data_IF_701103221480
#
_entry.id   IF_701103221480
#
_cell.length_a   1.000
_cell.length_b   1.000
_cell.length_c   1.000
_cell.angle_alpha   90.00
_cell.angle_beta   90.00
_cell.angle_gamma   90.00
#
_symmetry.space_group_name_H-M   'P 1'
#
loop_
_entity.id
_entity.type
_entity.pdbx_description
1 polymer ?
#
# COMPACT_ATOMS: atom_id res chain seq x y z
N UNK A 1 -8.55 30.19 8.53
CA UNK A 1 -9.09 28.84 8.84
C UNK A 1 -10.39 27.92 8.06
N UNK A 2 -10.12 28.49 6.96
CA UNK A 2 -11.39 27.39 5.96
C UNK A 2 -10.08 26.83 4.79
N UNK A 3 -9.17 27.33 4.23
CA UNK A 3 -8.36 26.44 3.70
C UNK A 3 -7.74 25.22 4.15
N UNK A 4 -7.40 24.82 5.48
CA UNK A 4 -7.12 23.57 6.34
C UNK A 4 -8.16 23.01 6.02
N UNK A 5 -9.39 23.11 6.31
CA UNK A 5 -10.51 22.76 6.92
C UNK A 5 -10.83 21.93 5.15
N UNK A 6 -10.95 22.35 4.10
CA UNK A 6 -11.38 21.74 2.47
C UNK A 6 -9.94 20.74 3.07
N UNK A 7 -8.49 20.82 2.34
CA UNK A 7 -7.56 19.90 2.36
C UNK A 7 -7.46 18.86 2.79
N UNK A 8 -8.24 19.56 4.43
CA UNK A 8 -7.97 17.91 4.79
C UNK A 8 -9.17 17.05 4.75
N UNK A 9 -10.09 17.34 4.73
CA UNK A 9 -11.66 16.70 4.20
C UNK A 9 -11.00 15.97 2.85
N UNK A 10 -10.42 16.71 1.46
CA UNK A 10 -9.74 15.90 0.35
C UNK A 10 -9.12 14.56 0.55
N UNK A 11 -7.87 14.93 1.30
CA UNK A 11 -7.25 13.97 2.13
C UNK A 11 -7.94 12.98 3.27
N UNK A 12 -8.78 13.54 3.58
CA UNK A 12 -10.08 12.17 4.56
C UNK A 12 -11.09 11.42 3.15
N UNK A 13 -10.98 12.00 2.26
CA UNK A 13 -11.42 11.52 1.19
C UNK A 13 -10.98 10.09 0.12
N UNK A 14 -9.43 10.81 -0.04
CA UNK A 14 -8.45 9.43 -0.65
C UNK A 14 -8.13 8.53 0.03
N UNK A 15 -8.08 8.67 1.29
CA UNK A 15 -7.81 7.54 2.65
C UNK A 15 -9.00 6.79 2.23
N UNK A 16 -10.75 7.16 1.91
CA UNK A 16 -11.60 6.62 2.29
C UNK A 16 -11.81 6.42 1.29
N UNK A 17 -11.51 6.39 -0.30
CA UNK A 17 -11.46 5.68 -1.20
C UNK A 17 -10.15 4.42 -1.23
N UNK A 18 -9.22 4.38 -0.89
CA UNK A 18 -8.12 3.66 -0.34
C UNK A 18 -8.76 2.65 0.48
N UNK A 19 -9.42 2.44 1.32
CA UNK A 19 -9.94 1.94 2.05
C UNK A 19 -10.99 0.60 1.44
N UNK A 20 -11.75 1.77 0.80
CA UNK A 20 -12.91 0.99 -0.26
C UNK A 20 -12.07 0.12 -1.30
N UNK A 21 -11.39 0.44 -2.39
CA UNK A 21 -10.43 -0.20 -2.63
C UNK A 21 -10.14 -1.24 -1.81
N UNK A 22 -9.35 -1.22 -0.87
CA UNK A 22 -8.99 -2.83 -0.25
C UNK A 22 -10.13 -3.39 -0.48
N UNK A 23 -11.37 -3.05 0.13
CA UNK A 23 -12.71 -3.74 0.70
C UNK A 23 -12.69 -4.62 -0.35
N UNK A 24 -12.72 -4.11 -1.47
CA UNK A 24 -13.28 -4.52 -3.14
C UNK A 24 -12.59 -5.95 -3.46
N UNK A 25 -11.27 -5.37 -3.41
CA UNK A 25 -10.07 -6.28 -3.50
C UNK A 25 -9.89 -7.35 -2.75
N UNK A 26 -9.86 -7.24 -1.04
CA UNK A 26 -9.81 -8.64 -0.16
C UNK A 26 -10.81 -8.66 0.13
N UNK A 27 -12.34 -8.35 0.22
CA UNK A 27 -13.20 -8.74 0.74
C UNK A 27 -14.18 -9.25 -0.50
N UNK A 28 -14.37 -8.51 -1.29
CA UNK A 28 -14.80 -8.84 -3.02
C UNK A 28 -14.46 -10.19 -3.78
N UNK A 29 -12.88 -10.06 -3.48
CA UNK A 29 -11.96 -11.03 -4.70
C UNK A 29 -11.87 -10.12 -6.34
N UNK A 30 -11.94 -9.06 -5.91
CA UNK A 30 -11.57 -8.21 -7.55
C UNK A 30 -10.29 -7.48 -7.36
N UNK A 31 -10.04 -7.59 -9.02
CA UNK A 31 -8.64 -7.09 -9.02
C UNK A 31 -8.79 -5.77 -9.03
N UNK A 32 -7.44 -4.86 -8.46
CA UNK A 32 -7.28 -3.54 -8.32
C UNK A 32 -7.82 -2.86 -9.32
N UNK A 33 -7.70 -3.09 -10.77
CA UNK A 33 -8.14 -2.52 -11.73
C UNK A 33 -9.78 -2.37 -11.85
N UNK A 34 -10.56 -3.52 -11.48
CA UNK A 34 -11.86 -3.57 -11.13
C UNK A 34 -12.17 -2.76 -10.12
N UNK A 35 -11.65 -2.87 -9.03
CA UNK A 35 -11.54 -1.89 -8.13
C UNK A 35 -11.70 -0.56 -8.08
N UNK A 36 -10.72 -0.28 -8.65
CA UNK A 36 -10.98 1.47 -9.24
C UNK A 36 -12.11 1.94 -10.08
N UNK A 37 -12.25 1.20 -11.52
CA UNK A 37 -13.46 1.18 -12.07
C UNK A 37 -14.79 1.20 -11.18
N UNK A 38 -15.06 0.55 -10.26
CA UNK A 38 -16.40 -0.02 -9.67
C UNK A 38 -16.55 1.48 -8.72
N UNK A 39 -15.53 1.89 -8.03
CA UNK A 39 -15.47 2.78 -7.18
C UNK A 39 -15.84 3.96 -7.53
N UNK A 40 -17.02 4.68 -8.17
CA UNK A 40 -17.53 5.52 -8.28
C UNK A 40 -16.69 7.29 -7.41
N UNK A 41 -16.24 6.88 -6.19
CA UNK A 41 -15.06 8.08 -5.30
C UNK A 41 -14.35 8.25 -5.91
N UNK A 42 -13.42 7.35 -6.60
CA UNK A 42 -12.05 7.34 -6.99
C UNK A 42 -12.24 8.08 -8.46
N UNK A 43 -13.14 7.85 -9.53
CA UNK A 43 -13.62 8.62 -10.56
C UNK A 43 -13.65 10.42 -10.08
N UNK A 44 -13.98 10.48 -9.10
CA UNK A 44 -14.39 11.77 -8.30
C UNK A 44 -13.55 12.27 -7.80
N UNK A 45 -12.47 12.17 -7.56
CA UNK A 45 -11.44 12.81 -6.87
C UNK A 45 -10.44 13.53 -7.90
N UNK A 46 -9.63 14.28 -7.25
CA UNK A 46 -8.50 14.81 -8.12
C UNK A 46 -7.34 14.06 -8.53
N UNK A 47 -6.71 14.52 -9.54
CA UNK A 47 -5.45 13.63 -10.06
C UNK A 47 -4.57 13.40 -8.84
N UNK A 48 -4.28 14.04 -7.92
CA UNK A 48 -3.27 13.84 -7.26
C UNK A 48 -3.81 13.13 -5.79
N UNK A 49 -5.25 13.21 -5.31
CA UNK A 49 -5.55 12.33 -4.62
C UNK A 49 -5.98 10.69 -4.77
N UNK A 50 -6.18 10.98 -6.25
CA UNK A 50 -6.00 9.69 -6.98
C UNK A 50 -5.32 9.08 -6.70
N UNK A 51 -3.98 9.41 -7.36
CA UNK A 51 -2.47 8.88 -7.05
C UNK A 51 -2.04 8.62 -5.69
N UNK A 52 -2.51 9.08 -4.91
CA UNK A 52 -2.53 9.17 -3.70
C UNK A 52 -3.23 7.53 -2.75
N UNK A 53 -4.75 7.54 -3.14
CA UNK A 53 -5.52 6.77 -2.67
C UNK A 53 -5.03 5.46 -3.24
N UNK A 54 -4.79 5.31 -4.67
CA UNK A 54 -4.05 4.36 -5.58
C UNK A 54 -2.81 3.61 -4.67
N UNK A 55 -1.96 4.92 -4.67
CA UNK A 55 -0.52 4.17 -4.32
C UNK A 55 -1.27 3.71 -2.91
N UNK A 56 -1.65 4.74 -1.79
CA UNK A 56 -1.90 4.00 -0.31
C UNK A 56 -2.22 2.38 -0.51
N UNK A 57 -3.71 2.22 -1.40
CA UNK A 57 -3.87 1.00 -1.68
C UNK A 57 -2.96 -0.35 -2.31
N UNK A 58 -2.45 0.47 -3.09
CA UNK A 58 -1.30 -0.91 -3.85
C UNK A 58 -0.57 -0.80 -2.54
N UNK A 59 0.23 0.00 -2.02
CA UNK A 59 1.38 0.03 -1.34
C UNK A 59 1.25 -1.25 0.15
N UNK A 60 -0.63 -1.19 0.63
CA UNK A 60 -1.24 -1.56 1.50
C UNK A 60 -1.18 -3.52 1.15
N UNK A 61 -1.25 -3.52 -0.19
CA UNK A 61 -1.70 -5.00 -0.45
C UNK A 61 -0.28 -5.74 -0.97
N UNK A 62 0.64 -4.61 -1.46
CA UNK A 62 2.41 -5.21 -1.81
C UNK A 62 2.93 -5.68 -0.62
N UNK A 63 2.95 -5.10 0.79
CA UNK A 63 3.03 -5.29 2.25
C UNK A 63 2.13 -5.75 2.82
N UNK A 64 1.12 -6.19 2.63
CA UNK A 64 0.08 -7.06 3.40
C UNK A 64 0.92 -7.76 4.43
N UNK A 65 1.27 -8.53 4.27
CA UNK A 65 1.91 -9.94 5.10
C UNK A 65 2.83 -9.21 6.38
N UNK A 66 3.79 -8.22 6.07
CA UNK A 66 4.42 -7.45 6.66
C UNK A 66 3.44 -6.56 7.56
N UNK A 67 2.34 -6.21 7.28
CA UNK A 67 1.78 -5.44 7.81
C UNK A 67 0.94 -5.71 9.17
N UNK A 68 0.20 -7.64 8.72
CA UNK A 68 -0.46 -8.01 9.19
C UNK A 68 0.33 -8.56 10.72
N UNK A 69 1.70 -8.95 10.16
CA UNK A 69 2.79 -9.30 11.41
C UNK A 69 3.17 -8.69 12.38
N UNK A 70 3.34 -7.13 11.58
CA UNK A 70 3.30 -6.38 12.80
C UNK A 70 2.30 -5.47 13.44
N UNK A 71 0.88 -6.31 13.06
CA UNK A 71 -0.29 -5.66 13.21
C UNK A 71 -0.44 -6.47 14.54
N UNK A 72 -0.01 -8.08 14.54
CA UNK A 72 0.12 -8.99 15.37
C UNK A 72 0.10 -8.43 16.80
N UNK A 73 1.48 -8.34 16.59
CA UNK A 73 2.55 -8.39 17.50
C UNK A 73 2.26 -6.49 18.04
N UNK A 74 1.30 -5.49 17.87
CA UNK A 74 1.03 -4.82 18.42
C UNK A 74 -0.28 -4.67 19.21
N UNK A 75 -1.08 -5.59 18.78
CA UNK A 75 -2.49 -5.92 19.00
C UNK A 75 -2.82 -7.07 20.17
N UNK A 76 -3.46 -7.01 21.34
CA UNK A 76 -3.62 -7.50 22.53
C UNK A 76 -4.28 -9.11 22.19
N UNK A 77 -4.94 -9.10 20.79
CA UNK A 77 -5.59 -10.31 20.12
C UNK A 77 -5.28 -10.45 18.96
N UNK A 78 -3.86 -11.14 18.41
CA UNK A 78 -3.67 -11.57 16.84
C UNK A 78 -4.97 -11.49 16.27
N UNK A 79 -4.54 -11.40 14.87
CA UNK A 79 -5.85 -11.91 14.02
C UNK A 79 -6.47 -10.79 13.19
N UNK A 80 -7.60 -10.58 12.60
CA UNK A 80 -8.33 -9.47 11.82
C UNK A 80 -9.34 -8.90 13.37
N UNK A 81 -8.99 -8.10 13.23
CA UNK A 81 -10.05 -6.84 13.60
C UNK A 81 -11.29 -6.60 13.56
N UNK A 82 -12.65 -6.92 14.36
CA UNK A 82 -14.19 -7.04 13.98
C UNK A 82 -14.01 -5.29 14.15
N UNK A 83 -15.19 -4.23 13.55
CA UNK A 83 -15.48 -5.20 12.27
C UNK A 83 -14.20 -5.11 11.13
N UNK A 84 -13.98 -6.02 10.17
CA UNK A 84 -13.36 -6.16 9.60
C UNK A 84 -12.83 -4.50 9.14
N UNK A 85 -13.45 -3.99 8.41
CA UNK A 85 -13.30 -2.54 8.10
C UNK A 85 -12.02 -1.57 8.69
N UNK A 86 -12.06 -1.73 10.16
CA UNK A 86 -11.59 -1.26 11.29
C UNK A 86 -9.96 -2.10 11.16
N UNK A 87 -10.17 -3.47 10.74
CA UNK A 87 -8.69 -4.02 10.35
C UNK A 87 -8.11 -3.57 9.35
N UNK A 88 -8.77 -2.94 8.09
CA UNK A 88 -8.32 -2.25 6.82
C UNK A 88 -7.37 -0.86 7.11
N UNK A 89 -8.46 -0.21 7.76
CA UNK A 89 -8.23 1.16 8.36
C UNK A 89 -6.67 0.81 9.45
N UNK A 90 -6.68 -0.08 9.99
CA UNK A 90 -5.19 -0.81 10.90
C UNK A 90 -4.07 -0.80 9.81
N UNK A 91 -4.60 -1.20 8.85
CA UNK A 91 -3.71 -1.58 7.58
C UNK A 91 -3.10 -0.25 6.90
N UNK A 92 -3.57 0.73 6.72
CA UNK A 92 -3.65 1.71 5.98
C UNK A 92 -3.14 2.66 7.38
N UNK A 93 -3.43 2.53 7.94
CA UNK A 93 -2.22 3.49 9.39
C UNK A 93 -0.97 3.21 9.30
N UNK A 94 -0.88 1.40 9.24
CA UNK A 94 0.52 0.90 9.02
C UNK A 94 1.52 1.77 7.97
N UNK A 95 0.84 1.34 6.85
CA UNK A 95 1.37 1.87 5.33
C UNK A 95 1.93 3.07 5.44
N UNK A 96 0.74 3.73 6.32
CA UNK A 96 1.25 5.38 6.07
C UNK A 96 2.56 5.52 6.80
N UNK A 97 2.45 5.15 8.10
CA UNK A 97 3.58 4.93 9.23
C UNK A 97 5.01 4.47 8.50
N UNK A 98 5.15 3.18 8.25
CA UNK A 98 6.21 2.27 7.96
C UNK A 98 6.23 2.57 6.67
N UNK A 99 5.93 2.37 5.36
CA UNK A 99 6.00 2.32 4.19
C UNK A 99 5.54 3.72 3.29
N UNK A 100 5.18 4.89 3.67
CA UNK A 100 5.06 6.29 3.07
C UNK A 100 5.82 7.14 4.04
N UNK A 101 6.14 8.36 3.07
CA UNK A 101 6.92 9.63 3.77
C UNK A 101 5.46 10.66 4.23
N UNK A 102 4.74 9.92 5.15
CA UNK A 102 3.92 11.25 5.59
C UNK A 102 4.34 11.36 6.75
N UNK A 103 4.52 11.92 7.50
CA UNK A 103 4.59 12.97 9.11
C UNK A 103 3.41 11.67 9.98
N UNK A 104 4.27 11.52 11.17
CA UNK A 104 3.50 9.85 11.99
C UNK A 104 2.70 10.52 12.72
N UNK A 105 2.34 11.95 13.10
CA UNK A 105 1.00 12.73 13.74
C UNK A 105 0.07 12.64 12.43
N UNK A 106 0.42 13.20 11.63
CA UNK A 106 -0.30 13.37 10.50
C UNK A 106 -1.01 12.17 9.87
N UNK A 107 -0.36 10.75 9.58
CA UNK A 107 -1.01 10.07 9.40
C UNK A 107 -1.45 9.40 10.57
N UNK A 108 -1.74 8.97 11.34
CA UNK A 108 -2.02 8.72 12.63
C UNK A 108 -3.61 9.12 12.91
N UNK A 109 -3.92 11.30 12.79
CA UNK A 109 -4.56 11.90 12.76
C UNK A 109 -5.86 11.04 11.97
N UNK A 110 -5.03 11.49 10.26
CA UNK A 110 -6.04 11.29 9.57
C UNK A 110 -6.71 9.94 9.54
N UNK A 111 -5.98 8.85 9.95
CA UNK A 111 -6.27 7.11 10.31
C UNK A 111 -7.28 6.87 11.20
N UNK A 112 -7.45 7.83 12.64
CA UNK A 112 -8.00 7.47 13.32
C UNK A 112 -9.31 8.43 13.04
N UNK A 113 -9.37 9.40 11.93
CA UNK A 113 -10.70 10.51 11.65
C UNK A 113 -11.36 9.50 10.81
N UNK A 114 -10.91 9.04 10.02
CA UNK A 114 -11.13 7.83 8.80
C UNK A 114 -12.56 6.88 9.30
N UNK A 115 -12.54 6.71 10.42
CA UNK A 115 -13.17 5.56 11.25
C UNK A 115 -14.46 6.53 11.38
N UNK A 116 -14.63 7.89 11.59
CA UNK A 116 -15.89 8.30 11.23
C UNK A 116 -16.66 8.38 9.71
N UNK A 117 -15.77 7.70 9.03
CA UNK A 117 -16.93 8.12 7.69
C UNK A 117 -17.00 6.63 7.03
N UNK A 118 -16.80 5.29 8.11
CA UNK A 118 -16.91 3.92 8.06
C UNK A 118 -18.32 3.52 8.91
N UNK A 119 -18.26 2.43 9.39
CA UNK A 119 -18.83 1.61 10.30
C UNK A 119 -18.01 1.24 11.21
N UNK A 120 -16.74 1.76 11.64
CA UNK A 120 -15.85 1.93 12.44
C UNK A 120 -15.57 2.49 14.02
N UNK A 121 -16.54 3.47 13.59
CA UNK A 121 -16.68 5.07 14.76
C UNK A 121 -15.95 4.43 16.06
N UNK A 122 -16.62 2.97 16.51
CA UNK A 122 -16.62 2.37 18.17
C UNK A 122 -14.90 1.97 18.56
N UNK A 123 -14.41 1.86 16.93
CA UNK A 123 -12.63 1.06 16.58
C UNK A 123 -11.65 2.62 16.75
N UNK A 124 -12.61 3.86 16.78
CA UNK A 124 -11.42 4.97 16.87
C UNK A 124 -10.05 4.99 18.47
N UNK A 125 -10.65 4.42 19.36
CA UNK A 125 -9.54 4.30 20.28
C UNK A 125 -8.59 2.99 20.11
N UNK A 126 -9.19 2.42 19.74
CA UNK A 126 -7.91 1.28 19.19
C UNK A 126 -7.33 1.43 18.22
N UNK A 127 -7.48 1.57 17.17
CA UNK A 127 -7.13 2.38 15.92
C UNK A 127 -6.06 3.42 16.21
N UNK A 128 -5.75 4.25 17.29
CA UNK A 128 -5.13 5.04 17.60
C UNK A 128 -4.14 4.50 18.82
N UNK A 129 -4.76 3.79 19.60
CA UNK A 129 -3.54 3.34 20.77
C UNK A 129 -2.43 2.21 19.70
N UNK A 130 -3.18 1.61 18.66
CA UNK A 130 -2.41 0.64 18.48
C UNK A 130 -1.48 1.49 17.05
N UNK A 131 -1.73 2.57 16.61
CA UNK A 131 -0.82 3.02 15.58
C UNK A 131 -0.24 3.83 16.48
N UNK A 132 -0.13 4.11 18.02
CA UNK A 132 0.48 5.19 18.28
C UNK A 132 1.66 4.17 18.67
N UNK A 133 1.51 3.15 19.52
CA UNK A 133 2.19 1.89 19.32
C UNK A 133 3.20 1.49 18.58
N UNK A 134 2.65 1.54 17.32
CA UNK A 134 3.27 1.22 16.23
C UNK A 134 4.66 2.48 15.20
N UNK A 135 3.97 3.76 15.95
CA UNK A 135 4.59 4.56 16.00
C UNK A 135 6.36 4.58 16.56
N UNK A 136 6.35 4.06 17.37
CA UNK A 136 7.33 4.36 18.46
C UNK A 136 8.14 3.11 18.23
N UNK A 137 7.91 1.80 17.93
CA UNK A 137 8.26 0.26 17.51
C UNK A 137 8.11 -0.14 16.45
N UNK A 138 7.38 0.29 15.15
CA UNK A 138 7.15 -0.52 14.14
C UNK A 138 8.19 -0.83 13.41
N UNK A 139 9.15 0.03 13.28
CA UNK A 139 10.84 0.16 12.38
C UNK A 139 11.55 -0.56 13.02
N UNK A 140 11.44 -1.20 13.98
CA UNK A 140 12.44 -2.20 14.90
C UNK A 140 12.06 -3.51 14.36
N UNK A 141 10.24 -3.51 14.39
CA UNK A 141 9.38 -4.68 14.46
C UNK A 141 9.58 -4.94 13.25
N UNK A 142 9.26 -3.99 12.06
CA UNK A 142 9.39 -4.08 10.31
C UNK A 142 11.06 -5.10 10.15
N UNK A 143 12.28 -4.37 10.56
CA UNK A 143 13.39 -5.07 10.35
C UNK A 143 13.32 -6.62 11.01
N UNK A 144 12.68 -6.78 11.77
CA UNK A 144 12.50 -8.23 12.48
C UNK A 144 11.74 -9.43 11.80
N UNK A 145 10.47 -8.84 10.62
CA UNK A 145 9.64 -9.33 10.14
C UNK A 145 10.19 -9.66 8.22
N UNK A 146 10.48 -10.73 8.15
CA UNK A 146 11.51 -11.26 6.68
C UNK A 146 10.29 -10.87 5.58
N UNK A 147 10.73 -10.27 4.56
CA UNK A 147 10.17 -9.96 3.39
C UNK A 147 8.83 -10.86 3.18
N UNK A 148 10.06 -11.93 2.88
CA UNK A 148 9.36 -13.10 2.79
C UNK A 148 7.68 -13.37 2.84
N UNK A 149 7.31 -12.77 4.06
CA UNK A 149 5.86 -13.25 4.37
C UNK A 149 4.64 -12.38 3.42
N UNK A 150 5.27 -11.47 2.80
CA UNK A 150 4.74 -10.90 1.74
C UNK A 150 4.30 -12.02 0.52
N UNK A 151 4.56 -13.16 0.27
CA UNK A 151 4.34 -14.09 -0.64
C UNK A 151 3.31 -15.13 0.08
N UNK A 152 2.74 -16.24 -0.79
CA UNK A 152 2.09 -17.22 -0.65
C UNK A 152 3.17 -18.12 -0.24
N UNK A 153 3.09 -18.84 0.93
CA UNK A 153 3.92 -20.05 1.39
C UNK A 153 4.06 -21.10 -0.28
N UNK A 154 2.86 -21.19 -0.29
CA UNK A 154 2.79 -22.50 -1.53
C UNK A 154 3.99 -21.71 -2.82
N UNK A 155 3.69 -20.18 -3.30
CA UNK A 155 4.65 -19.64 -4.56
C UNK A 155 5.96 -19.63 -3.68
N UNK A 156 6.51 -19.64 -2.13
CA UNK A 156 7.71 -19.31 -1.99
C UNK A 156 8.62 -20.72 -2.23
N UNK A 157 7.00 -21.84 -1.62
CA UNK A 157 7.86 -23.05 -1.69
C UNK A 157 8.40 -23.71 -2.74
N UNK A 158 7.44 -23.30 -4.12
CA UNK A 158 7.97 -23.08 -5.45
C UNK A 158 9.02 -22.73 -6.13
N UNK A 159 8.99 -21.48 -5.51
CA UNK A 159 10.67 -20.29 -6.01
C UNK A 159 11.40 -21.12 -5.49
N UNK A 160 11.55 -21.69 -4.04
CA UNK A 160 12.88 -22.43 -3.63
C UNK A 160 12.91 -23.54 -4.17
N UNK A 161 12.25 -24.58 -5.28
CA UNK A 161 12.13 -25.57 -5.70
C UNK A 161 12.75 -25.44 -6.78
N UNK A 162 12.11 -24.44 -7.83
CA UNK A 162 12.68 -24.32 -9.12
C UNK A 162 13.86 -23.49 -8.87
N UNK A 163 14.28 -22.21 -8.34
CA UNK A 163 15.07 -21.56 -8.20
C UNK A 163 16.47 -21.68 -7.18
N UNK A 164 16.54 -22.49 -6.26
CA UNK A 164 17.33 -22.29 -4.69
C UNK A 164 16.74 -21.58 -3.98
N UNK A 165 17.54 -21.63 -3.15
CA UNK A 165 17.48 -20.70 -1.42
C UNK A 165 18.65 -19.48 -1.20
N UNK A 166 19.21 -18.86 -2.89
CA UNK A 166 19.84 -17.66 -2.94
C UNK A 166 18.98 -17.11 -3.54
N UNK A 167 18.50 -17.57 -5.20
CA UNK A 167 17.78 -16.84 -5.95
C UNK A 167 16.08 -16.72 -5.65
N UNK A 168 15.72 -17.66 -5.12
CA UNK A 168 14.25 -17.28 -4.51
C UNK A 168 14.08 -16.58 -3.58
N UNK A 169 14.87 -16.19 -2.31
CA UNK A 169 14.77 -14.79 -1.54
C UNK A 169 14.83 -13.61 -2.32
N UNK A 170 15.92 -13.46 -3.54
CA UNK A 170 15.88 -12.27 -4.14
C UNK A 170 14.93 -11.89 -5.21
N UNK A 171 13.96 -13.13 -5.43
CA UNK A 171 13.02 -13.16 -6.75
C UNK A 171 11.64 -12.27 -5.82
N UNK A 172 11.82 -13.36 -4.61
CA UNK A 172 10.74 -12.38 -3.85
C UNK A 172 11.07 -11.10 -3.09
N UNK A 173 12.14 -10.68 -3.03
CA UNK A 173 12.79 -9.34 -2.42
C UNK A 173 12.19 -8.24 -3.98
N UNK A 174 12.43 -8.79 -5.01
CA UNK A 174 12.17 -8.41 -6.30
C UNK A 174 11.11 -7.64 -6.37
N UNK A 175 10.02 -8.43 -6.06
CA UNK A 175 8.78 -8.39 -6.48
C UNK A 175 8.16 -7.55 -5.68
N UNK A 176 8.60 -7.13 -4.91
CA UNK A 176 8.05 -5.84 -3.63
C UNK A 176 8.49 -4.59 -3.82
N UNK A 177 9.30 -4.75 -5.16
CA UNK A 177 9.88 -3.42 -5.71
C UNK A 177 8.73 -2.88 -6.89
N UNK A 178 8.10 -1.34 -7.03
CA UNK A 178 7.47 -1.06 -7.78
C UNK A 178 7.87 -1.77 -9.32
N UNK A 179 7.42 -1.74 -10.32
CA UNK A 179 7.92 -1.77 -11.41
C UNK A 179 8.47 -0.62 -12.10
N UNK A 180 9.56 -0.73 -13.09
CA UNK A 180 9.87 0.13 -13.69
C UNK A 180 8.47 0.32 -14.99
N UNK A 181 8.98 2.01 -15.40
CA UNK A 181 8.28 2.19 -16.82
C UNK A 181 8.66 1.89 -17.97
N UNK A 182 8.78 0.56 -18.49
CA UNK A 182 9.62 0.42 -19.91
C UNK A 182 8.59 0.82 -20.70
N UNK A 183 9.51 1.60 -21.59
CA UNK A 183 8.54 1.98 -22.98
C UNK A 183 9.28 1.45 -24.41
N UNK A 184 8.77 1.25 -25.04
CA UNK A 184 9.37 0.56 -26.73
C UNK A 184 9.11 1.66 -27.60
N UNK A 185 10.04 1.98 -28.05
CA UNK A 185 10.30 3.04 -29.22
C UNK A 185 9.58 2.77 -30.19
N UNK A 186 8.33 3.00 -31.00
CA UNK A 186 8.04 2.53 -32.38
C UNK A 186 8.65 2.43 -33.36
N UNK A 187 9.73 3.36 -33.70
CA UNK A 187 10.88 3.26 -34.76
C UNK A 187 12.22 3.38 -33.92
N UNK A 188 12.76 2.37 -34.29
CA UNK A 188 14.24 2.03 -33.38
C UNK A 188 15.78 3.31 -33.79
N UNK A 189 15.09 3.94 -34.74
CA UNK A 189 16.41 4.94 -35.38
C UNK A 189 16.33 6.11 -34.90
N UNK A 190 14.48 6.40 -33.65
CA UNK A 190 14.64 7.45 -32.84
C UNK A 190 15.12 7.22 -30.96
N UNK A 191 15.55 5.81 -30.96
CA UNK A 191 15.75 5.35 -29.87
C UNK A 191 16.37 6.77 -28.87
N UNK A 192 17.89 7.06 -29.76
CA UNK A 192 18.69 7.84 -29.00
C UNK A 192 18.08 9.06 -28.74
N UNK A 193 17.24 9.44 -29.59
CA UNK A 193 16.63 11.05 -28.94
C UNK A 193 15.87 10.58 -28.01
N UNK A 194 14.96 9.60 -27.60
CA UNK A 194 13.76 9.18 -26.48
C UNK A 194 14.53 8.74 -25.09
N UNK A 195 15.90 7.79 -25.59
CA UNK A 195 16.62 7.64 -24.38
C UNK A 195 16.97 9.20 -24.00
N UNK A 196 18.02 10.36 -24.38
CA UNK A 196 18.11 11.32 -24.03
C UNK A 196 17.11 12.22 -23.46
N UNK A 197 15.88 12.48 -23.96
CA UNK A 197 14.94 13.45 -23.34
C UNK A 197 13.59 12.65 -22.62
N UNK A 198 14.04 11.72 -22.24
CA UNK A 198 13.12 10.98 -21.13
C UNK A 198 14.20 10.54 -20.03
N UNK A 199 15.85 10.94 -20.33
CA UNK A 199 16.77 10.31 -19.20
C UNK A 199 16.42 9.03 -19.07
N UNK A 200 16.01 8.12 -19.72
CA UNK A 200 15.64 6.64 -19.64
C UNK A 200 17.61 5.79 -20.09
N UNK A 201 17.03 4.74 -19.58
CA UNK A 201 18.25 3.40 -19.41
C UNK A 201 17.88 2.44 -20.19
N UNK A 202 18.44 1.97 -21.50
CA UNK A 202 18.22 0.97 -22.39
C UNK A 202 18.72 -0.30 -21.84
N UNK A 203 17.29 -0.73 -21.88
CA UNK A 203 17.26 -2.34 -21.52
C UNK A 203 17.94 -3.28 -22.43
N UNK A 204 18.52 -4.82 -22.29
CA UNK A 204 19.10 -5.27 -23.08
C UNK A 204 18.17 -6.16 -24.29
N UNK A 205 16.72 -5.54 -23.94
CA UNK A 205 16.06 -6.18 -24.50
C UNK A 205 15.56 -4.85 -25.85
N UNK A 206 16.46 -3.78 -25.86
CA UNK A 206 15.99 -2.61 -26.78
C UNK A 206 14.77 -1.33 -26.37
N UNK A 207 14.27 -1.78 -25.57
CA UNK A 207 13.20 -0.82 -24.78
C UNK A 207 14.18 0.33 -23.85
N UNK A 208 13.78 1.22 -23.75
CA UNK A 208 14.19 1.82 -22.51
C UNK A 208 13.24 2.24 -21.16
#
# INVERSE_FOLDING_TARGET
MTQHKTASQAQTNARLTALRLLENVIKRKRSMEEAMELEQSFASLRSDDRAFARMLAATTLRYWGQINAILDKCLNKPGPVDPFEAHLTLCLGVTQLLRMRIPSHAAIHETVELCTHVRTSRSKGLVNAVLRKIDKQGQALLQSVPLTVNIPDWLYAQWLEDYGEIEAPLIAQASLNQAPIDITVKKVEEIDFWRERLEALQMPGGSL
#
